data_IF_021144311446
#
_entry.id   IF_021144311446
#
_cell.length_a   1.000
_cell.length_b   1.000
_cell.length_c   1.000
_cell.angle_alpha   90.00
_cell.angle_beta   90.00
_cell.angle_gamma   90.00
#
_symmetry.space_group_name_H-M   'P 1'
#
loop_
_entity.id
_entity.type
_entity.pdbx_description
1 polymer ?
#
# COMPACT_ATOMS: atom_id res chain seq x y z
N UNK A 1 -5.53 14.38 -1.58
CA UNK A 1 -6.06 13.30 -3.07
C UNK A 1 -6.49 12.61 -2.79
N UNK A 2 -7.95 12.14 -3.10
CA UNK A 2 -9.40 11.47 -2.95
C UNK A 2 -9.20 10.31 -3.59
N UNK A 3 -8.88 9.13 -3.02
CA UNK A 3 -9.15 8.04 -3.68
C UNK A 3 -10.44 7.50 -4.66
N UNK A 4 -10.38 7.06 -5.65
CA UNK A 4 -12.12 6.28 -6.17
C UNK A 4 -11.65 5.12 -6.73
N UNK A 5 -13.09 4.57 -6.29
CA UNK A 5 -12.80 2.79 -6.94
C UNK A 5 -12.82 2.59 -8.25
N UNK A 6 -12.66 2.03 -8.67
CA UNK A 6 -12.39 1.51 -10.35
C UNK A 6 -14.03 1.33 -10.87
N UNK A 7 -15.15 1.19 -9.85
CA UNK A 7 -16.35 0.98 -10.47
C UNK A 7 -16.87 2.59 -10.34
N UNK A 8 -16.35 2.79 -9.27
CA UNK A 8 -16.94 5.03 -9.00
C UNK A 8 -15.82 5.78 -10.64
N UNK A 9 -14.49 4.97 -10.97
CA UNK A 9 -14.28 5.88 -11.86
C UNK A 9 -14.91 5.83 -13.21
N UNK A 10 -15.03 4.40 -13.48
CA UNK A 10 -15.83 4.01 -14.34
C UNK A 10 -17.21 5.17 -14.90
N UNK A 11 -18.03 5.31 -13.67
CA UNK A 11 -19.06 6.39 -13.56
C UNK A 11 -18.55 7.97 -14.27
N UNK A 12 -17.38 8.00 -13.93
CA UNK A 12 -16.97 9.39 -14.03
C UNK A 12 -15.83 9.85 -15.24
N UNK A 13 -15.57 8.71 -15.90
CA UNK A 13 -14.51 9.02 -16.78
C UNK A 13 -14.71 9.09 -18.38
N UNK A 14 -16.06 9.43 -18.54
CA UNK A 14 -16.85 10.20 -19.87
C UNK A 14 -17.18 11.47 -19.29
N UNK A 15 -16.68 12.07 -18.23
CA UNK A 15 -17.23 13.57 -18.00
C UNK A 15 -15.82 14.26 -17.17
N UNK A 16 -14.79 13.07 -17.16
CA UNK A 16 -13.14 13.71 -16.69
C UNK A 16 -13.05 15.00 -17.65
N UNK A 17 -12.97 14.49 -19.13
CA UNK A 17 -12.97 16.12 -20.24
C UNK A 17 -13.42 17.34 -20.11
N UNK A 18 -14.54 17.63 -19.40
CA UNK A 18 -15.15 18.58 -18.72
C UNK A 18 -14.13 19.59 -17.68
N UNK A 19 -13.09 18.58 -16.64
CA UNK A 19 -12.26 19.09 -15.62
C UNK A 19 -10.81 19.23 -16.05
N UNK A 20 -10.95 20.69 -16.71
CA UNK A 20 -9.38 20.93 -17.40
C UNK A 20 -8.69 21.13 -15.66
N UNK A 21 -7.27 20.40 -16.02
CA UNK A 21 -6.38 20.25 -14.64
C UNK A 21 -6.47 19.14 -13.66
N UNK A 22 -7.60 18.19 -13.94
CA UNK A 22 -7.66 17.04 -13.52
C UNK A 22 -7.40 16.05 -13.99
N UNK A 23 -6.26 14.77 -13.37
CA UNK A 23 -5.18 13.92 -14.01
C UNK A 23 -5.82 12.71 -13.26
N UNK A 24 -5.81 11.47 -13.92
CA UNK A 24 -6.38 10.10 -13.11
C UNK A 24 -5.20 9.62 -13.14
N UNK A 25 -4.79 8.95 -11.70
CA UNK A 25 -3.02 8.15 -11.80
C UNK A 25 -3.50 6.77 -10.83
N UNK A 26 -3.45 6.00 -12.00
CA UNK A 26 -3.92 4.43 -11.10
C UNK A 26 -2.71 3.88 -10.36
N UNK A 27 -2.81 3.39 -9.53
CA UNK A 27 -2.08 3.09 -8.02
C UNK A 27 -2.39 1.45 -7.75
N UNK A 28 -1.20 1.07 -6.99
CA UNK A 28 -1.41 -1.11 -6.48
C UNK A 28 -2.28 -0.02 -5.19
N UNK A 29 -2.87 -0.60 -4.52
CA UNK A 29 -3.21 -0.95 -3.09
C UNK A 29 -2.52 -2.03 -2.75
N UNK A 30 -2.48 -1.86 -1.63
CA UNK A 30 -2.27 -2.89 -0.88
C UNK A 30 -4.21 -4.00 -0.60
N UNK A 31 -3.75 -4.86 -0.59
CA UNK A 31 -5.17 -5.80 0.31
C UNK A 31 -4.90 -6.71 1.17
N UNK A 32 -5.98 -6.40 2.00
CA UNK A 32 -5.63 -7.64 3.44
C UNK A 32 -6.96 -9.09 3.10
N UNK A 33 -6.28 -9.81 3.80
CA UNK A 33 -6.99 -10.70 3.83
C UNK A 33 -9.07 -10.67 4.39
N UNK A 34 -8.26 -10.06 5.67
CA UNK A 34 -9.29 -9.77 7.00
C UNK A 34 -8.89 -8.63 7.52
N UNK A 35 -9.78 -7.73 7.91
CA UNK A 35 -9.22 -6.43 9.07
C UNK A 35 -8.79 -6.58 10.62
N UNK A 36 -8.08 -7.38 10.31
CA UNK A 36 -7.68 -7.89 11.96
C UNK A 36 -6.00 -7.71 11.87
N UNK A 37 -5.48 -8.05 13.31
CA UNK A 37 -4.05 -7.60 13.73
C UNK A 37 -3.48 -6.17 12.99
N UNK A 38 -4.27 -4.96 13.36
CA UNK A 38 -4.08 -3.96 13.09
C UNK A 38 -3.03 -2.89 13.60
N UNK A 39 -2.63 -3.90 14.98
CA UNK A 39 -1.42 -3.25 15.55
C UNK A 39 0.09 -3.93 15.24
N UNK A 40 0.08 -5.02 14.98
CA UNK A 40 1.28 -5.75 14.10
C UNK A 40 1.52 -5.95 12.60
N UNK A 41 -0.08 -5.75 11.88
CA UNK A 41 0.56 -5.13 10.48
C UNK A 41 1.05 -3.71 10.25
N UNK A 42 0.49 -2.94 11.22
CA UNK A 42 0.58 -0.95 11.00
C UNK A 42 -0.20 -0.65 9.61
N UNK A 43 -0.01 0.52 9.34
CA UNK A 43 -0.45 1.04 8.35
C UNK A 43 0.38 1.73 7.12
N UNK A 44 -0.51 2.03 6.50
CA UNK A 44 0.64 2.34 5.07
C UNK A 44 -0.27 4.17 4.87
N UNK A 45 0.55 4.91 4.76
CA UNK A 45 0.76 6.75 4.94
C UNK A 45 1.49 7.42 3.74
N UNK A 46 0.92 7.93 3.17
CA UNK A 46 1.56 9.25 2.60
C UNK A 46 3.02 9.43 2.48
N UNK A 47 3.81 9.62 1.51
CA UNK A 47 5.32 10.00 2.02
C UNK A 47 5.30 11.54 2.55
N UNK A 48 6.54 11.24 3.53
CA UNK A 48 6.83 12.89 3.90
C UNK A 48 7.91 13.55 2.96
N UNK A 49 8.05 14.43 3.28
CA UNK A 49 9.68 15.17 2.44
C UNK A 49 10.80 14.56 2.99
N UNK A 50 11.17 14.30 4.37
CA UNK A 50 12.27 13.71 4.75
C UNK A 50 12.20 12.27 4.33
N UNK A 51 11.04 11.06 4.19
CA UNK A 51 11.21 9.91 3.19
C UNK A 51 11.41 9.93 1.70
N UNK A 52 10.83 10.92 1.24
CA UNK A 52 11.65 10.93 -0.14
C UNK A 52 13.28 11.58 -0.59
N UNK A 53 13.93 12.44 0.50
CA UNK A 53 15.43 12.37 0.96
C UNK A 53 15.98 11.22 0.55
N UNK A 54 15.46 10.62 1.44
CA UNK A 54 16.54 9.12 2.11
C UNK A 54 16.21 7.99 0.93
N UNK A 55 14.76 8.00 0.30
CA UNK A 55 14.92 7.27 -0.44
C UNK A 55 14.11 7.94 -1.87
N UNK A 56 15.24 7.99 -3.19
CA UNK A 56 15.06 8.48 -4.74
C UNK A 56 13.67 7.16 -5.12
N UNK A 57 13.27 6.65 -4.72
CA UNK A 57 12.25 5.27 -5.12
C UNK A 57 10.86 6.37 -5.25
N UNK A 58 10.69 6.92 -3.89
CA UNK A 58 9.34 7.65 -3.38
C UNK A 58 9.51 8.96 -4.64
N UNK A 59 7.85 9.54 -4.46
CA UNK A 59 7.66 10.75 -5.13
C UNK A 59 6.46 10.79 -4.21
N UNK A 60 6.18 12.56 -4.53
CA UNK A 60 5.14 13.31 -3.42
C UNK A 60 4.02 12.57 -3.62
N UNK A 61 3.03 12.04 -2.96
CA UNK A 61 2.03 11.54 -2.96
C UNK A 61 2.19 9.78 -3.00
N UNK A 62 3.14 9.21 -3.14
CA UNK A 62 3.51 8.03 -2.70
C UNK A 62 3.30 7.85 -1.58
N UNK A 63 2.94 6.05 -1.13
CA UNK A 63 2.29 5.47 -0.15
C UNK A 63 3.82 4.79 0.38
N UNK A 64 4.15 4.40 1.65
CA UNK A 64 4.49 4.32 2.36
C UNK A 64 4.00 3.25 3.71
N UNK A 65 4.90 2.41 4.18
CA UNK A 65 4.38 1.52 5.65
C UNK A 65 5.25 2.86 6.44
N UNK A 66 4.12 3.16 7.32
CA UNK A 66 4.62 3.90 9.05
C UNK A 66 4.87 3.50 9.58
N UNK A 67 4.18 1.81 9.94
CA UNK A 67 4.49 1.13 11.23
C UNK A 67 4.48 -0.34 10.81
N UNK A 68 4.71 -1.14 11.69
CA UNK A 68 4.51 -2.93 12.26
C UNK A 68 4.96 -3.42 10.86
N UNK A 69 4.50 -4.44 10.62
CA UNK A 69 4.82 -5.63 9.02
C UNK A 69 5.02 -4.45 7.85
N UNK A 70 4.23 -3.51 8.22
CA UNK A 70 3.95 -2.72 6.32
C UNK A 70 5.80 -2.09 6.29
N UNK A 71 6.01 -1.13 7.83
CA UNK A 71 7.12 -0.37 7.79
C UNK A 71 8.56 -1.44 7.16
N UNK A 72 8.31 -2.48 8.20
CA UNK A 72 9.44 -3.48 8.18
C UNK A 72 9.86 -4.45 6.68
N UNK A 73 9.03 -4.76 6.31
CA UNK A 73 8.95 -5.31 5.10
C UNK A 73 8.46 -4.32 3.35
N UNK A 74 8.28 -3.03 4.02
CA UNK A 74 8.25 -2.08 3.02
C UNK A 74 9.06 -2.52 1.34
N UNK A 75 10.29 -2.64 1.50
CA UNK A 75 10.86 -3.17 0.46
C UNK A 75 10.65 -3.96 -0.63
N UNK A 76 10.01 -5.29 0.12
CA UNK A 76 9.47 -6.43 -0.70
C UNK A 76 8.22 -6.22 -1.39
N UNK A 77 7.38 -5.36 -0.10
CA UNK A 77 5.92 -5.31 0.15
C UNK A 77 5.30 -4.40 -1.57
N UNK A 78 6.39 -3.22 -1.47
CA UNK A 78 6.07 -2.09 -2.51
C UNK A 78 6.33 -2.28 -4.03
N UNK A 79 7.03 -3.31 -4.23
CA UNK A 79 6.94 -3.68 -5.73
C UNK A 79 8.48 -2.93 -6.70
N UNK A 80 8.46 -2.71 -8.24
CA UNK A 80 9.18 -2.08 -8.49
C UNK A 80 8.26 -1.14 -9.49
N UNK A 81 8.37 0.14 -9.72
CA UNK A 81 8.12 1.17 -10.58
C UNK A 81 8.04 0.92 -11.88
N UNK A 82 7.54 1.06 -12.86
CA UNK A 82 7.63 0.87 -14.57
C UNK A 82 8.29 2.53 -14.63
N UNK A 83 8.73 2.56 -15.52
CA UNK A 83 9.20 3.72 -16.25
C UNK A 83 8.49 3.35 -17.49
N UNK A 84 7.74 4.58 -18.17
CA UNK A 84 7.44 5.08 -19.79
C UNK A 84 8.35 6.50 -20.17
N UNK A 85 9.24 6.16 -21.20
CA UNK A 85 10.29 7.22 -21.69
C UNK A 85 9.13 7.81 -23.24
N UNK A 86 8.51 9.11 -23.11
CA UNK A 86 7.90 9.58 -24.14
C UNK A 86 8.44 9.92 -24.41
N UNK A 87 8.29 10.39 -26.04
CA UNK A 87 9.10 11.88 -26.84
C UNK A 87 8.01 12.88 -26.46
N UNK A 88 8.33 14.13 -26.62
CA UNK A 88 7.72 15.18 -26.24
C UNK A 88 8.18 16.30 -26.77
N UNK A 89 6.98 17.40 -27.88
CA UNK A 89 7.23 18.48 -28.73
C UNK A 89 7.54 19.58 -27.58
N UNK A 90 8.48 20.69 -28.48
CA UNK A 90 8.37 21.65 -27.67
C UNK A 90 7.56 22.37 -26.69
N UNK A 91 5.45 22.27 -26.74
CA UNK A 91 4.65 22.90 -25.97
C UNK A 91 4.72 21.18 -24.97
N UNK A 92 5.42 20.38 -24.50
CA UNK A 92 5.18 18.98 -23.70
C UNK A 92 3.88 18.08 -24.32
N UNK A 93 3.87 18.20 -25.40
CA UNK A 93 3.02 17.28 -25.83
C UNK A 93 3.10 15.92 -26.45
N UNK A 94 2.67 14.70 -25.84
CA UNK A 94 3.37 13.71 -26.04
C UNK A 94 3.26 13.09 -27.33
N UNK A 95 4.22 12.71 -27.92
CA UNK A 95 4.38 12.55 -29.56
C UNK A 95 4.09 11.07 -29.86
N UNK A 96 5.36 10.24 -28.95
CA UNK A 96 4.69 8.95 -28.67
C UNK A 96 5.71 8.02 -27.70
N UNK A 97 5.81 6.94 -28.08
CA UNK A 97 6.97 6.20 -27.86
C UNK A 97 8.57 6.59 -28.04
N UNK A 98 9.72 6.68 -27.03
CA UNK A 98 10.77 6.87 -27.55
C UNK A 98 11.43 5.59 -27.73
N UNK A 99 12.10 5.29 -28.83
CA UNK A 99 12.67 4.22 -29.67
C UNK A 99 11.59 2.65 -29.48
N UNK A 100 10.69 2.89 -29.70
CA UNK A 100 9.71 2.06 -30.05
C UNK A 100 9.24 1.49 -28.05
N UNK A 101 9.09 1.96 -27.25
CA UNK A 101 9.47 1.70 -25.94
C UNK A 101 10.51 0.60 -25.41
N UNK A 102 11.50 0.24 -26.27
CA UNK A 102 12.79 -0.01 -25.89
C UNK A 102 13.28 0.05 -24.79
N UNK A 103 13.27 1.11 -24.35
CA UNK A 103 13.71 1.62 -23.04
C UNK A 103 13.12 1.71 -21.60
N UNK A 104 11.56 1.33 -22.21
CA UNK A 104 10.20 1.19 -21.40
C UNK A 104 10.72 -0.02 -19.88
N UNK A 105 10.70 0.30 -18.80
CA UNK A 105 10.87 -0.40 -17.37
C UNK A 105 9.17 -1.07 -17.15
N UNK A 106 8.70 -2.16 -17.26
CA UNK A 106 7.79 -2.48 -16.88
C UNK A 106 7.60 -2.61 -15.48
N UNK A 107 6.26 -1.82 -14.68
CA UNK A 107 5.73 -2.00 -13.13
C UNK A 107 5.93 -3.94 -13.01
N UNK A 108 6.83 -4.33 -11.71
CA UNK A 108 6.66 -5.89 -10.95
C UNK A 108 6.31 -5.61 -9.93
N UNK A 109 5.02 -6.13 -9.59
CA UNK A 109 4.63 -6.68 -8.53
C UNK A 109 5.17 -6.90 -7.28
N UNK A 110 5.00 -6.17 -5.81
CA UNK A 110 5.66 -6.64 -4.97
C UNK A 110 5.61 -7.59 -4.11
N UNK A 111 6.05 -8.27 -3.02
CA UNK A 111 6.07 -9.86 -3.28
C UNK A 111 4.60 -9.86 -1.70
N UNK A 112 4.77 -10.77 -2.12
CA UNK A 112 3.32 -11.55 -0.53
C UNK A 112 3.79 -11.70 0.33
N UNK A 113 3.26 -10.93 1.72
CA UNK A 113 4.32 -11.15 2.59
C UNK A 113 2.77 -12.32 3.28
N UNK A 114 3.85 -13.54 4.05
CA UNK A 114 3.10 -14.63 4.53
C UNK A 114 3.18 -14.79 5.94
N UNK A 115 2.24 -14.42 7.02
CA UNK A 115 2.85 -14.31 8.44
C UNK A 115 1.90 -16.01 9.11
N UNK A 116 2.95 -16.14 10.20
CA UNK A 116 2.68 -17.02 10.89
C UNK A 116 1.43 -17.04 11.85
N UNK A 117 0.50 -15.67 11.87
CA UNK A 117 -0.42 -15.34 12.63
C UNK A 117 -1.92 -16.20 12.10
N UNK A 118 -2.58 -16.80 12.90
CA UNK A 118 -3.70 -17.71 12.43
C UNK A 118 -4.95 -16.55 12.78
N UNK A 119 -5.50 -16.29 11.42
CA UNK A 119 -6.21 -15.82 11.14
C UNK A 119 -8.19 -15.67 12.22
N UNK A 120 -8.40 -16.59 12.42
CA UNK A 120 -8.94 -17.04 13.25
C UNK A 120 -9.09 -16.89 14.62
N UNK A 121 -8.10 -17.29 15.26
CA UNK A 121 -7.30 -16.92 16.49
C UNK A 121 -7.02 -15.40 16.85
N UNK A 122 -6.31 -14.50 15.80
CA UNK A 122 -6.59 -13.37 16.27
C UNK A 122 -7.66 -13.03 15.89
N UNK A 123 -8.92 -12.89 15.19
CA UNK A 123 -10.08 -12.11 15.43
C UNK A 123 -10.59 -12.33 16.22
N UNK A 124 -10.60 -13.68 17.20
CA UNK A 124 -11.25 -14.47 18.50
C UNK A 124 -10.82 -13.65 19.76
N UNK A 125 -9.26 -13.62 19.40
CA UNK A 125 -8.72 -12.77 20.11
C UNK A 125 -9.23 -11.11 20.62
N UNK A 126 -9.64 -10.37 18.69
CA UNK A 126 -10.15 -9.45 19.12
C UNK A 126 -11.47 -8.83 19.81
N UNK A 127 -12.07 -10.06 19.51
CA UNK A 127 -13.32 -10.09 20.08
C UNK A 127 -13.71 -10.15 21.53
N UNK A 128 -12.40 -11.11 22.47
CA UNK A 128 -12.35 -10.57 23.35
C UNK A 128 -11.65 -9.73 23.66
N UNK A 129 -11.34 -8.97 23.12
CA UNK A 129 -10.61 -7.91 24.05
C UNK A 129 -11.48 -6.83 23.99
N UNK A 130 -12.47 -6.96 22.79
CA UNK A 130 -13.11 -5.33 22.80
C UNK A 130 -14.05 -5.22 23.96
N UNK A 131 -13.60 -3.52 24.31
CA UNK A 131 -13.53 -2.96 25.46
C UNK A 131 -13.18 -3.32 26.64
N UNK A 132 -11.81 -3.72 26.60
CA UNK A 132 -10.94 -4.19 27.83
C UNK A 132 -9.40 -3.65 27.56
N UNK A 133 -8.96 -3.25 28.41
CA UNK A 133 -7.10 -2.75 28.57
C UNK A 133 -6.67 -4.05 28.85
N UNK A 134 -5.70 -4.23 28.14
CA UNK A 134 -4.67 -5.49 28.50
C UNK A 134 -4.13 -5.87 26.74
N UNK A 135 -3.01 -6.90 27.22
CA UNK A 135 -2.97 -7.47 25.60
C UNK A 135 -2.69 -9.45 25.78
N UNK A 136 -3.40 -9.29 24.68
CA UNK A 136 -3.29 -11.34 24.88
C UNK A 136 -2.17 -11.83 24.00
N UNK A 137 -1.80 -12.55 24.06
CA UNK A 137 -0.58 -13.34 23.14
C UNK A 137 -0.46 -14.71 23.21
N UNK A 138 -0.93 -15.49 21.84
CA UNK A 138 -0.33 -16.87 21.24
C UNK A 138 0.64 -16.99 20.72
N UNK A 139 1.73 -18.01 21.69
CA UNK A 139 2.87 -18.58 21.12
C UNK A 139 2.80 -19.76 20.70
N UNK A 140 3.08 -20.60 19.66
CA UNK A 140 3.45 -21.68 19.49
C UNK A 140 4.64 -22.32 19.91
N UNK A 141 4.66 -23.67 21.20
CA UNK A 141 5.43 -23.38 22.10
C UNK A 141 6.94 -24.42 21.31
N UNK A 142 6.18 -25.42 20.48
CA UNK A 142 7.68 -25.69 19.93
C UNK A 142 8.31 -24.98 18.85
N UNK A 143 7.53 -24.21 18.03
CA UNK A 143 8.38 -23.71 16.94
C UNK A 143 8.85 -22.00 16.98
N UNK A 144 8.33 -21.82 18.54
CA UNK A 144 8.16 -20.12 19.01
C UNK A 144 7.58 -19.18 17.88
N UNK A 145 6.75 -19.66 16.95
CA UNK A 145 5.87 -19.00 16.10
C UNK A 145 4.50 -18.29 16.99
N UNK A 146 4.60 -16.78 16.36
CA UNK A 146 3.07 -15.94 17.12
C UNK A 146 2.22 -16.38 16.25
N UNK A 147 1.12 -16.50 16.71
CA UNK A 147 -0.09 -17.01 15.97
C UNK A 147 -1.15 -16.15 16.44
N UNK A 148 -0.93 -15.38 17.34
CA UNK A 148 -1.67 -13.99 17.90
C UNK A 148 -1.45 -13.13 18.64
N UNK A 149 -1.96 -11.69 18.62
CA UNK A 149 -1.13 -10.64 19.12
C UNK A 149 -2.08 -9.68 19.51
N UNK A 150 -3.10 -9.12 20.60
CA UNK A 150 -3.64 -8.44 20.57
C UNK A 150 -3.52 -7.24 21.56
N UNK A 151 -3.41 -5.67 21.65
CA UNK A 151 -3.73 -5.42 22.61
C UNK A 151 -4.54 -4.19 22.29
N UNK A 152 -5.10 -4.58 23.43
CA UNK A 152 -6.40 -3.21 23.85
C UNK A 152 -6.07 -1.82 24.73
N UNK A 153 -6.32 -0.87 24.17
CA UNK A 153 -6.23 0.29 25.07
C UNK A 153 -8.11 1.12 24.88
N UNK A 154 -8.65 0.93 25.77
CA UNK A 154 -9.57 1.56 25.72
C UNK A 154 -9.39 3.13 25.77
N UNK A 155 -10.07 3.92 24.39
CA UNK A 155 -9.90 5.28 24.32
C UNK A 155 -11.14 6.08 24.92
#
# INVERSE_FOLDING_TARGET
MKQISKEDFGRWENLLYRFKGFYVSKRTLRLYGKPIAAHVLGYVGEVNDQEIKEDRYYKQGDYIGKSGLEASYEKELRGIKGKKIMHVDVHNREIGPYMHGQMDTLPREGMNLYTTLDADLQQYAEELMANKRGCVGAIEPATGEVLGVNGGILI
#
